data_IF_860940920478
#
_entry.id   IF_860940920478
#
_cell.length_a   1.000
_cell.length_b   1.000
_cell.length_c   1.000
_cell.angle_alpha   90.00
_cell.angle_beta   90.00
_cell.angle_gamma   90.00
#
_symmetry.space_group_name_H-M   'P 1'
#
loop_
_entity.id
_entity.type
_entity.pdbx_description
1 polymer ?
#
# COMPACT_ATOMS: atom_id res chain seq x y z
N UNK A 1 -2.97 21.81 16.97
CA UNK A 1 -2.81 20.96 16.43
C UNK A 1 -4.78 20.84 15.75
N UNK A 2 -4.45 20.46 14.40
CA UNK A 2 -5.61 20.62 13.61
C UNK A 2 -7.30 19.61 13.51
N UNK A 3 -5.91 18.36 14.40
CA UNK A 3 -7.00 17.44 14.86
C UNK A 3 -6.96 17.31 17.01
N UNK A 4 -8.24 17.40 17.12
CA UNK A 4 -8.62 17.76 18.43
C UNK A 4 -7.75 16.34 19.31
N UNK A 5 -6.85 16.01 20.14
CA UNK A 5 -6.21 15.36 20.40
C UNK A 5 -6.48 13.97 20.62
N UNK A 6 -8.21 13.76 21.15
CA UNK A 6 -9.03 12.26 20.81
C UNK A 6 -9.17 11.80 19.94
N UNK A 7 -9.38 12.66 18.46
CA UNK A 7 -9.49 12.46 17.22
C UNK A 7 -8.17 11.77 16.48
N UNK A 8 -7.03 12.74 16.51
CA UNK A 8 -5.44 11.81 16.10
C UNK A 8 -5.21 10.61 17.05
N UNK A 9 -5.64 10.45 18.14
CA UNK A 9 -5.65 8.92 18.49
C UNK A 9 -6.52 7.80 17.86
N UNK A 10 -7.72 8.54 17.94
CA UNK A 10 -8.32 7.13 16.42
C UNK A 10 -7.90 7.27 15.79
N UNK A 11 -7.60 7.95 14.60
CA UNK A 11 -6.77 8.06 13.57
C UNK A 11 -5.51 7.23 13.73
N UNK A 12 -4.20 7.22 14.58
CA UNK A 12 -3.28 6.14 14.56
C UNK A 12 -3.44 5.70 14.88
N UNK A 13 -4.32 4.82 15.78
CA UNK A 13 -5.05 3.91 15.95
C UNK A 13 -5.19 2.91 15.05
N UNK A 14 -6.16 3.38 14.25
CA UNK A 14 -6.55 2.60 12.64
C UNK A 14 -5.44 2.55 12.02
N UNK A 15 -4.59 3.43 11.75
CA UNK A 15 -3.50 3.80 11.00
C UNK A 15 -2.75 2.65 11.12
N UNK A 16 -2.68 2.64 12.21
CA UNK A 16 -1.75 1.76 13.20
C UNK A 16 -2.20 -0.36 12.88
N UNK A 17 -3.17 0.01 12.82
CA UNK A 17 -4.06 -1.27 12.78
C UNK A 17 -3.67 -1.82 11.51
N UNK A 18 -4.02 -0.95 10.48
CA UNK A 18 -4.10 -0.94 8.96
C UNK A 18 -2.45 -1.33 8.71
N UNK A 19 -1.43 -0.68 8.98
CA UNK A 19 -0.12 -0.74 8.79
C UNK A 19 0.48 -2.52 9.10
N UNK A 20 0.07 -2.89 10.21
CA UNK A 20 -0.36 -4.29 10.76
C UNK A 20 -0.49 -5.12 9.62
N UNK A 21 -1.64 -4.81 8.61
CA UNK A 21 -2.32 -5.76 8.21
C UNK A 21 -1.57 -5.46 7.00
N UNK A 22 -0.92 -4.78 6.45
CA UNK A 22 0.34 -3.99 5.48
C UNK A 22 1.18 -4.75 5.30
N UNK A 23 1.82 -4.86 7.26
CA UNK A 23 2.83 -5.87 7.15
C UNK A 23 2.90 -7.84 7.19
N UNK A 24 1.91 -7.52 7.57
CA UNK A 24 1.41 -9.58 7.28
C UNK A 24 1.32 -9.81 6.08
N UNK A 25 0.07 -8.84 4.72
CA UNK A 25 0.51 -8.87 3.90
C UNK A 25 1.91 -9.35 2.71
N UNK A 26 2.34 -8.62 3.08
CA UNK A 26 3.92 -8.53 2.55
C UNK A 26 5.29 -9.18 3.13
N UNK A 27 4.72 -10.07 4.54
CA UNK A 27 5.56 -10.46 5.33
C UNK A 27 6.27 -11.61 4.36
N UNK A 28 7.33 -12.16 4.55
CA UNK A 28 8.60 -13.10 3.91
C UNK A 28 8.62 -12.49 2.29
N UNK A 29 7.78 -11.45 1.95
CA UNK A 29 8.18 -11.49 0.25
C UNK A 29 9.21 -10.20 0.28
N UNK A 30 9.11 -9.25 1.08
CA UNK A 30 10.58 -9.00 1.08
C UNK A 30 11.94 -8.94 0.83
N UNK A 31 11.71 -10.23 1.63
CA UNK A 31 13.20 -10.84 2.26
C UNK A 31 13.58 -12.00 0.88
N UNK A 32 12.16 -12.77 1.15
CA UNK A 32 12.68 -14.10 0.35
C UNK A 32 12.41 -13.85 -1.26
N UNK A 33 11.90 -13.06 -1.96
CA UNK A 33 11.71 -12.88 -3.10
C UNK A 33 12.54 -11.57 -3.62
N UNK A 34 12.95 -11.05 -3.17
CA UNK A 34 14.35 -9.97 -3.61
C UNK A 34 15.18 -10.65 -3.49
N UNK A 35 15.60 -12.10 -2.19
CA UNK A 35 16.79 -12.64 -3.06
C UNK A 35 16.36 -13.58 -3.67
N UNK A 36 15.32 -13.93 -4.26
CA UNK A 36 15.27 -14.88 -5.34
C UNK A 36 15.45 -13.74 -6.76
N UNK A 37 14.72 -12.85 -6.47
CA UNK A 37 15.19 -11.34 -7.94
C UNK A 37 16.37 -11.70 -7.92
N UNK A 38 16.83 -11.21 -7.03
CA UNK A 38 18.61 -10.85 -7.23
C UNK A 38 19.13 -12.42 -7.93
N UNK A 39 19.01 -13.19 -7.85
CA UNK A 39 19.36 -14.31 -8.45
C UNK A 39 19.26 -14.32 -9.80
N UNK A 40 17.80 -13.94 -10.10
CA UNK A 40 17.39 -14.46 -11.35
C UNK A 40 17.39 -13.23 -12.57
N UNK A 41 18.37 -11.95 -12.04
CA UNK A 41 17.75 -10.61 -12.43
C UNK A 41 18.41 -11.03 -14.10
N UNK A 42 18.73 -11.67 -14.43
CA UNK A 42 19.80 -11.83 -15.96
C UNK A 42 18.57 -12.89 -16.68
N UNK A 43 17.52 -12.85 -15.71
CA UNK A 43 16.46 -14.28 -17.05
C UNK A 43 15.65 -13.66 -16.80
N UNK A 44 14.63 -12.92 -18.22
CA UNK A 44 13.69 -12.22 -18.15
C UNK A 44 12.82 -13.25 -18.25
N UNK A 45 12.87 -14.48 -18.45
CA UNK A 45 11.48 -15.23 -18.55
C UNK A 45 10.96 -15.71 -17.13
N UNK A 46 11.99 -16.01 -16.30
CA UNK A 46 11.77 -16.65 -14.88
C UNK A 46 11.33 -15.52 -13.57
N UNK A 47 11.69 -14.16 -14.67
CA UNK A 47 12.04 -13.07 -13.57
C UNK A 47 10.27 -12.78 -13.70
N UNK A 48 9.52 -12.55 -14.88
CA UNK A 48 8.04 -12.38 -14.90
C UNK A 48 7.27 -13.28 -14.56
N UNK A 49 7.65 -14.92 -14.38
CA UNK A 49 6.73 -15.79 -13.91
C UNK A 49 6.89 -15.67 -12.77
N UNK A 50 8.01 -15.02 -11.50
CA UNK A 50 7.89 -14.87 -10.40
C UNK A 50 7.22 -13.64 -9.91
N UNK A 51 7.29 -13.04 -10.81
CA UNK A 51 6.84 -11.76 -10.55
C UNK A 51 4.99 -12.07 -10.53
N UNK A 52 4.68 -12.60 -11.36
CA UNK A 52 2.95 -13.10 -12.12
C UNK A 52 2.49 -13.41 -10.35
N UNK A 53 3.64 -14.67 -9.76
CA UNK A 53 3.15 -15.57 -8.95
C UNK A 53 3.06 -14.86 -7.55
N UNK A 54 3.99 -14.11 -7.68
CA UNK A 54 4.04 -13.14 -6.16
C UNK A 54 2.84 -11.89 -5.90
N UNK A 55 2.66 -11.65 -7.34
CA UNK A 55 1.74 -10.06 -7.29
C UNK A 55 0.54 -10.79 -7.31
N UNK A 56 0.08 -12.37 -7.70
CA UNK A 56 -1.21 -13.35 -7.66
C UNK A 56 -1.42 -13.52 -6.10
N UNK A 57 -0.38 -13.96 -5.25
CA UNK A 57 -0.44 -14.21 -3.98
C UNK A 57 -0.83 -12.96 -3.11
N UNK A 58 -0.26 -11.84 -3.27
CA UNK A 58 -0.35 -10.85 -2.64
C UNK A 58 -1.72 -10.22 -3.16
N UNK A 59 -2.17 -10.39 -3.93
CA UNK A 59 -3.07 -9.99 -4.46
C UNK A 59 -4.57 -10.69 -3.90
N UNK A 60 -4.32 -12.08 -3.70
CA UNK A 60 -5.20 -12.72 -2.60
C UNK A 60 -5.17 -12.64 -1.09
N UNK A 61 -3.86 -12.09 -0.87
CA UNK A 61 -3.69 -11.61 0.69
C UNK A 61 -4.27 -10.52 0.93
N UNK A 62 -4.40 -9.37 0.43
CA UNK A 62 -5.15 -8.29 0.25
C UNK A 62 -6.68 -8.69 0.42
N UNK A 63 -7.24 -9.29 -0.71
CA UNK A 63 -8.48 -9.63 -0.43
C UNK A 63 -9.33 -10.45 0.63
N UNK A 64 -8.28 -11.13 1.18
CA UNK A 64 -8.36 -12.07 2.55
C UNK A 64 -8.72 -10.71 3.74
N UNK A 65 -7.71 -9.68 3.73
CA UNK A 65 -7.51 -8.56 4.53
C UNK A 65 -8.80 -7.86 4.94
N UNK A 66 -9.19 -7.73 3.27
CA UNK A 66 -10.33 -7.00 3.34
C UNK A 66 -12.05 -7.59 3.47
N UNK A 67 -11.70 -8.65 3.64
CA UNK A 67 -12.95 -9.65 4.14
C UNK A 67 -12.40 -9.27 5.28
N UNK A 68 -11.71 -9.60 6.21
CA UNK A 68 -10.94 -9.90 7.38
C UNK A 68 -11.66 -7.93 8.46
N UNK A 69 -10.87 -7.30 7.57
CA UNK A 69 -11.71 -5.92 8.13
C UNK A 69 -12.85 -5.72 7.72
N UNK A 70 -13.52 -6.09 6.99
CA UNK A 70 -15.03 -5.97 6.70
C UNK A 70 -15.51 -6.44 7.67
N UNK A 71 -15.50 -7.56 7.50
CA UNK A 71 -16.05 -8.92 9.21
C UNK A 71 -16.31 -7.79 10.39
N UNK A 72 -14.75 -7.70 10.52
CA UNK A 72 -14.07 -6.78 11.79
C UNK A 72 -15.20 -5.56 12.24
N UNK A 73 -15.74 -5.05 10.92
CA UNK A 73 -16.65 -3.61 11.28
C UNK A 73 -18.16 -4.33 11.48
N UNK A 74 -18.71 -5.40 11.20
CA UNK A 74 -19.61 -5.61 10.81
C UNK A 74 -19.97 -6.23 12.04
N UNK A 75 -19.41 -6.98 12.66
CA UNK A 75 -19.76 -7.92 14.09
C UNK A 75 -18.71 -7.01 15.42
N UNK A 76 -18.21 -6.41 15.52
CA UNK A 76 -17.58 -5.26 16.67
C UNK A 76 -18.12 -4.28 16.65
N UNK A 77 -18.93 -3.97 17.53
CA UNK A 77 -19.71 -2.46 17.32
C UNK A 77 -18.09 -1.12 17.52
N UNK A 78 -17.10 -1.71 18.59
CA UNK A 78 -16.04 -0.74 18.39
C UNK A 78 -15.15 0.08 16.68
N UNK A 79 -15.56 -1.36 15.96
CA UNK A 79 -15.33 -0.58 14.34
C UNK A 79 -16.19 -0.67 13.63
N UNK A 80 -17.43 -0.42 14.41
CA UNK A 80 -18.40 0.09 13.64
C UNK A 80 -18.83 1.51 13.48
N UNK A 81 -18.86 1.95 14.68
CA UNK A 81 -18.29 3.46 14.82
C UNK A 81 -18.03 4.26 14.31
N UNK A 82 -16.95 3.88 13.53
CA UNK A 82 -15.40 4.41 12.76
C UNK A 82 -14.92 3.41 11.71
N UNK A 83 -16.83 2.71 10.92
CA UNK A 83 -16.64 1.79 10.05
C UNK A 83 -16.11 2.51 8.87
N UNK A 84 -15.97 4.11 8.33
CA UNK A 84 -15.62 5.03 7.33
C UNK A 84 -14.51 5.24 7.17
N UNK A 85 -13.69 5.03 8.49
CA UNK A 85 -11.91 5.51 8.62
C UNK A 85 -11.43 3.56 8.32
N UNK A 86 -11.74 2.84 8.88
CA UNK A 86 -11.34 1.22 8.40
C UNK A 86 -11.69 0.95 7.13
N UNK A 87 -12.97 1.41 6.41
CA UNK A 87 -12.87 1.19 4.83
C UNK A 87 -12.17 1.85 4.40
N UNK A 88 -11.96 3.00 4.34
CA UNK A 88 -10.37 3.78 3.94
C UNK A 88 -9.31 3.30 4.43
N UNK A 89 -8.98 2.98 5.42
CA UNK A 89 -7.57 2.06 5.79
C UNK A 89 -7.60 0.83 5.07
N UNK A 90 -8.08 0.37 4.25
CA UNK A 90 -8.03 -0.93 3.30
C UNK A 90 -7.95 -0.39 2.12
N UNK A 91 -7.70 0.78 1.57
CA UNK A 91 -7.08 1.28 0.61
C UNK A 91 -5.65 1.58 0.95
N UNK A 92 -5.59 2.01 1.88
CA UNK A 92 -3.42 2.12 2.61
C UNK A 92 -3.38 0.77 2.04
N UNK A 93 -3.66 -0.38 2.84
CA UNK A 93 -3.40 -1.31 2.54
C UNK A 93 -2.79 -1.71 1.11
N UNK A 94 -4.06 -1.95 0.32
CA UNK A 94 -3.77 -2.00 -1.32
C UNK A 94 -2.64 -0.95 -1.89
N UNK A 95 -2.58 -0.19 -1.53
CA UNK A 95 -2.05 0.76 -1.89
C UNK A 95 -0.21 0.54 -1.75
N UNK A 96 -0.18 0.25 -0.66
CA UNK A 96 1.24 0.14 -0.45
C UNK A 96 1.49 -1.78 -0.85
N UNK A 97 0.57 -2.56 -1.10
CA UNK A 97 0.93 -3.95 -1.15
C UNK A 97 1.11 -4.29 -2.61
N UNK A 98 0.60 -3.19 -3.79
CA UNK A 98 0.57 -3.54 -5.21
C UNK A 98 2.05 -2.88 -5.57
N UNK A 99 2.53 -2.26 -4.81
CA UNK A 99 3.58 -1.49 -5.24
C UNK A 99 4.95 -2.37 -5.19
N UNK A 100 5.53 -3.08 -5.90
CA UNK A 100 6.40 -3.94 -5.92
C UNK A 100 7.49 -4.05 -5.30
N UNK A 101 7.91 -2.81 -3.95
CA UNK A 101 9.34 -2.78 -3.13
C UNK A 101 10.41 -3.95 -3.24
N UNK A 102 9.64 -5.09 -3.30
CA UNK A 102 10.62 -6.30 -3.46
C UNK A 102 11.59 -6.69 -4.66
N UNK A 103 10.97 -6.25 -6.05
CA UNK A 103 11.19 -6.29 -7.31
C UNK A 103 12.39 -5.43 -7.49
N UNK A 104 11.89 -3.92 -7.11
CA UNK A 104 13.40 -3.25 -7.50
C UNK A 104 14.47 -2.70 -6.51
N UNK A 105 14.13 -3.95 -5.60
CA UNK A 105 14.74 -3.87 -4.56
C UNK A 105 15.97 -4.85 -5.16
N UNK A 106 15.61 -6.19 -5.51
CA UNK A 106 16.48 -7.06 -5.88
C UNK A 106 17.10 -6.73 -7.63
N UNK A 107 16.41 -6.37 -7.69
CA UNK A 107 17.26 -5.13 -9.59
C UNK A 107 17.83 -4.44 -9.05
N UNK A 108 18.25 -4.01 -7.74
CA UNK A 108 18.95 -3.14 -7.57
C UNK A 108 18.61 -1.23 -7.90
N UNK A 109 17.45 -1.18 -8.37
CA UNK A 109 17.14 -0.15 -8.63
C UNK A 109 15.61 0.37 -7.83
N UNK A 110 16.83 0.90 -6.55
CA UNK A 110 15.75 1.24 -5.36
C UNK A 110 15.36 3.14 -5.51
N UNK A 111 16.83 3.36 -6.38
CA UNK A 111 16.20 5.12 -6.56
C UNK A 111 14.79 5.62 -7.21
N UNK A 112 14.65 4.98 -8.33
CA UNK A 112 13.13 4.72 -8.82
C UNK A 112 12.54 4.43 -7.72
N UNK A 113 11.89 3.41 -7.65
CA UNK A 113 10.75 3.39 -5.89
C UNK A 113 10.62 4.48 -5.12
N UNK A 114 11.79 4.88 -5.17
CA UNK A 114 12.20 5.42 -3.82
C UNK A 114 11.58 7.01 -4.36
N UNK A 115 11.68 7.58 -5.40
CA UNK A 115 11.49 8.60 -5.94
C UNK A 115 9.57 8.85 -6.43
N UNK A 116 9.07 7.56 -6.50
CA UNK A 116 7.76 7.68 -6.99
C UNK A 116 6.88 7.06 -5.61
N UNK A 117 6.99 6.44 -4.87
CA UNK A 117 6.85 6.33 -3.49
C UNK A 117 7.04 8.14 -2.65
N UNK A 118 8.11 8.62 -2.85
CA UNK A 118 7.83 10.12 -2.05
C UNK A 118 7.17 11.33 -2.82
N UNK A 119 7.02 10.70 -4.03
CA UNK A 119 6.22 12.23 -4.79
C UNK A 119 4.82 11.70 -4.45
N UNK A 120 4.52 10.44 -4.50
CA UNK A 120 2.96 10.02 -4.07
C UNK A 120 2.66 10.24 -2.33
N UNK A 121 3.60 10.20 -1.81
CA UNK A 121 3.54 10.83 0.16
C UNK A 121 3.23 12.42 -0.66
N UNK A 122 4.21 13.01 -0.91
CA UNK A 122 4.12 14.01 -1.10
C UNK A 122 2.75 14.82 -1.70
N UNK A 123 2.18 14.13 -2.62
CA UNK A 123 1.00 14.45 -3.52
C UNK A 123 -0.17 14.19 -2.26
N UNK A 124 -0.27 13.33 -1.55
CA UNK A 124 -1.02 12.91 -0.65
C UNK A 124 -0.97 14.04 0.83
N UNK A 125 0.09 14.43 0.99
CA UNK A 125 0.15 15.40 2.02
C UNK A 125 -0.33 16.72 1.83
N UNK A 126 -0.04 17.09 0.32
CA UNK A 126 -0.54 18.27 -0.48
C UNK A 126 -2.09 18.53 -0.84
N UNK A 127 -2.72 17.17 -0.76
CA UNK A 127 -3.88 17.23 -0.90
C UNK A 127 -4.40 16.83 0.87
N UNK A 128 -3.98 16.55 1.45
CA UNK A 128 -4.71 16.62 3.14
C UNK A 128 -4.64 17.91 3.66
N UNK A 129 -3.58 18.79 3.20
CA UNK A 129 -3.65 20.45 3.07
C UNK A 129 -4.60 20.81 2.39
N UNK A 130 -4.94 20.72 1.39
CA UNK A 130 -5.48 21.43 0.80
C UNK A 130 -7.71 21.28 0.85
N UNK A 131 -7.52 19.81 1.40
CA UNK A 131 -8.83 19.10 1.45
C UNK A 131 -9.34 19.26 2.76
N UNK A 132 -8.53 19.02 3.54
CA UNK A 132 -8.63 18.93 5.16
C UNK A 132 -8.53 19.95 5.80
N UNK A 133 -9.77 20.77 6.11
CA UNK A 133 -9.60 21.94 6.59
C UNK A 133 -10.36 22.09 7.57
N UNK A 134 -11.54 20.87 7.99
CA UNK A 134 -12.34 20.99 9.02
C UNK A 134 -11.62 19.33 10.41
N UNK A 135 -11.90 19.41 11.34
CA UNK A 135 -11.73 18.33 12.67
C UNK A 135 -12.29 17.34 12.26
N UNK A 136 -13.47 17.32 11.89
CA UNK A 136 -14.55 16.05 11.44
C UNK A 136 -13.86 14.82 10.24
N UNK A 137 -12.86 15.35 9.32
CA UNK A 137 -12.80 14.76 8.60
C UNK A 137 -10.98 14.03 8.72
N UNK A 138 -11.02 13.08 9.55
CA UNK A 138 -10.02 12.07 9.61
C UNK A 138 -9.92 11.05 9.00
N UNK A 139 -10.97 10.43 8.50
CA UNK A 139 -11.05 9.34 7.76
C UNK A 139 -10.62 9.79 6.62
N UNK A 140 -10.91 11.06 5.78
CA UNK A 140 -10.63 11.41 4.65
C UNK A 140 -9.03 11.40 4.64
N UNK A 141 -8.38 11.59 5.97
CA UNK A 141 -6.94 11.72 5.62
C UNK A 141 -6.02 10.42 5.44
N UNK A 142 -7.06 9.42 5.90
CA UNK A 142 -6.66 7.66 5.24
C UNK A 142 -7.23 7.59 4.06
N UNK A 143 -8.13 7.86 3.78
CA UNK A 143 -8.37 7.87 2.30
C UNK A 143 -7.01 8.46 1.38
N UNK A 144 -7.08 9.65 1.32
CA UNK A 144 -6.27 10.80 0.61
C UNK A 144 -4.41 10.07 0.69
N UNK A 145 -4.60 9.13 2.10
CA UNK A 145 -3.13 8.28 1.79
C UNK A 145 -3.29 7.33 0.92
N UNK A 146 -4.53 6.65 1.55
CA UNK A 146 -4.48 5.62 0.48
C UNK A 146 -4.52 5.44 -1.15
N UNK A 147 -5.38 6.80 -1.33
CA UNK A 147 -5.04 7.06 -2.87
C UNK A 147 -4.00 7.61 -3.11
N UNK A 148 -3.22 8.30 -2.51
CA UNK A 148 -1.60 8.63 -3.32
C UNK A 148 -0.72 7.67 -3.45
N UNK A 149 -0.84 6.39 -2.18
CA UNK A 149 0.01 4.75 -2.40
C UNK A 149 -0.44 4.57 -3.71
N UNK A 150 -2.00 4.47 -3.65
CA UNK A 150 -2.35 3.68 -5.04
C UNK A 150 -2.43 4.44 -6.50
N UNK A 151 -2.14 5.79 -6.74
CA UNK A 151 -1.20 6.79 -7.82
C UNK A 151 -0.11 5.73 -7.83
N UNK A 152 0.81 5.93 -6.78
CA UNK A 152 2.41 5.46 -7.06
C UNK A 152 2.46 4.02 -7.25
N UNK A 153 1.51 3.06 -6.26
CA UNK A 153 1.44 1.79 -7.18
C UNK A 153 1.52 1.73 -8.54
N UNK A 154 0.41 2.00 -9.25
CA UNK A 154 -0.22 2.30 -10.45
C UNK A 154 1.00 2.58 -11.34
N UNK A 155 1.49 3.44 -11.39
CA UNK A 155 2.88 4.31 -11.63
C UNK A 155 3.66 3.39 -11.71
N UNK A 156 4.06 3.03 -10.40
CA UNK A 156 5.11 1.54 -10.52
C UNK A 156 4.87 0.71 -11.11
N UNK A 157 3.72 -0.10 -11.64
CA UNK A 157 3.27 -1.22 -12.15
C UNK A 157 3.22 -0.66 -14.13
N UNK A 158 3.14 0.25 -13.98
CA UNK A 158 2.82 1.15 -15.78
C UNK A 158 4.25 0.77 -15.99
N UNK A 159 5.48 1.46 -14.76
CA UNK A 159 6.90 1.39 -15.24
C UNK A 159 7.46 -0.20 -15.35
N UNK A 160 7.05 -1.05 -14.73
CA UNK A 160 7.39 -2.74 -14.64
C UNK A 160 6.91 -3.12 -15.96
N UNK A 161 5.70 -3.06 -15.87
CA UNK A 161 5.09 -3.03 -17.91
C UNK A 161 6.13 -2.60 -18.46
N UNK A 162 6.55 -1.71 -18.63
CA UNK A 162 7.16 -1.12 -19.82
C UNK A 162 9.18 -1.49 -19.61
N UNK A 163 9.11 -1.34 -18.73
CA UNK A 163 10.54 -2.02 -18.76
C UNK A 163 10.33 -3.87 -19.16
N UNK A 164 9.45 -4.69 -18.86
CA UNK A 164 9.18 -6.03 -19.16
C UNK A 164 8.87 -6.16 -20.53
N UNK A 165 8.33 -5.16 -21.30
CA UNK A 165 7.88 -4.91 -22.32
C UNK A 165 9.05 -4.20 -23.60
N UNK A 166 9.74 -3.98 -22.84
CA UNK A 166 10.69 -3.28 -23.97
C UNK A 166 12.10 -4.53 -24.29
N UNK A 167 11.94 -5.34 -23.32
CA UNK A 167 13.04 -6.19 -24.08
C UNK A 167 12.58 -7.61 -24.24
N UNK A 168 11.60 -7.73 -25.17
CA UNK A 168 11.43 -8.73 -26.17
C UNK A 168 11.85 -8.18 -27.40
#
# INVERSE_FOLDING_TARGET
MVLGVEKYGIYIYAYTIMNYFTLFVSYGFEYSATKKVSLIRDNHKMLEEIYSSIMLLRFIFNILVSLIVTFLVLFIPFFKDEATLYSCGVLLVWGQTIMPLWLYQGLEKMKFITLISFLSRLMSVLLIFALVRKTHDYSDVLLLQGLGYIIGAIISLYVVFENFSIIE
#
